data_IF_916397689010
#
_entry.id   IF_916397689010
#
_cell.length_a   1.000
_cell.length_b   1.000
_cell.length_c   1.000
_cell.angle_alpha   90.00
_cell.angle_beta   90.00
_cell.angle_gamma   90.00
#
_symmetry.space_group_name_H-M   'P 1'
#
loop_
_entity.id
_entity.type
_entity.pdbx_description
1 polymer ?
#
# COMPACT_ATOMS: atom_id res chain seq x y z
N UNK A 1 -4.93 36.39 -29.93
CA UNK A 1 -6.07 36.88 -28.84
C UNK A 1 -5.77 35.89 -27.88
N UNK A 2 -5.27 36.29 -27.00
CA UNK A 2 -5.22 35.43 -25.50
C UNK A 2 -5.12 33.72 -25.50
N UNK A 3 -4.15 33.14 -25.96
CA UNK A 3 -3.72 32.07 -26.00
C UNK A 3 -2.58 32.14 -24.46
N UNK A 4 -3.67 32.39 -23.43
CA UNK A 4 -2.79 33.08 -22.18
C UNK A 4 -2.17 31.44 -21.80
N UNK A 5 -0.31 31.45 -21.67
CA UNK A 5 0.72 31.33 -20.76
C UNK A 5 -0.62 29.99 -19.45
N UNK A 6 -0.56 28.93 -19.90
CA UNK A 6 -0.94 28.57 -18.60
C UNK A 6 0.07 27.35 -18.25
N UNK A 7 0.83 28.10 -17.23
CA UNK A 7 1.30 27.68 -16.69
C UNK A 7 2.58 26.58 -17.05
N UNK A 8 4.01 26.86 -17.41
CA UNK A 8 5.15 26.35 -18.16
C UNK A 8 5.66 25.80 -16.65
N UNK A 9 5.25 26.07 -15.45
CA UNK A 9 6.16 25.51 -14.49
C UNK A 9 5.87 24.01 -14.36
N UNK A 10 4.91 23.37 -14.90
CA UNK A 10 4.84 22.15 -14.66
C UNK A 10 5.11 21.10 -15.72
N UNK A 11 5.78 22.03 -17.01
CA UNK A 11 6.75 21.13 -17.61
C UNK A 11 7.73 20.30 -17.43
N UNK A 12 8.24 19.41 -16.97
CA UNK A 12 9.51 18.89 -15.98
C UNK A 12 10.51 18.59 -17.12
N UNK A 13 9.98 18.30 -18.34
CA UNK A 13 11.03 18.46 -19.56
C UNK A 13 12.31 19.59 -19.46
N UNK A 14 11.56 20.51 -19.54
CA UNK A 14 12.37 22.24 -20.23
C UNK A 14 12.72 22.52 -18.99
N UNK A 15 12.13 22.53 -17.61
CA UNK A 15 12.79 23.02 -16.32
C UNK A 15 14.20 23.00 -15.50
N UNK A 16 14.57 23.67 -15.59
CA UNK A 16 15.75 23.25 -14.06
C UNK A 16 15.53 21.99 -13.25
N UNK A 17 17.18 21.87 -13.84
CA UNK A 17 16.82 20.01 -12.06
C UNK A 17 16.75 21.33 -10.83
N UNK A 18 17.37 21.94 -10.55
CA UNK A 18 17.21 22.71 -9.48
C UNK A 18 15.49 23.07 -9.24
N UNK A 19 14.89 23.47 -10.10
CA UNK A 19 12.95 24.20 -9.85
C UNK A 19 12.59 22.80 -9.87
N UNK A 20 13.00 22.14 -10.41
CA UNK A 20 12.17 20.70 -10.16
C UNK A 20 12.34 19.75 -8.83
N UNK A 21 13.86 20.12 -8.57
CA UNK A 21 14.03 19.32 -7.10
C UNK A 21 13.32 20.53 -6.12
N UNK A 22 13.40 21.75 -6.39
CA UNK A 22 12.28 22.04 -5.40
C UNK A 22 10.74 22.16 -5.52
N UNK A 23 10.22 22.12 -6.29
CA UNK A 23 8.80 21.61 -6.59
C UNK A 23 8.37 20.24 -6.15
N UNK A 24 9.54 19.52 -6.42
CA UNK A 24 9.64 17.66 -5.81
C UNK A 24 9.45 18.03 -4.24
N UNK A 25 10.27 18.46 -3.55
CA UNK A 25 10.95 19.01 -2.62
C UNK A 25 9.68 19.60 -1.49
N UNK A 26 8.84 20.44 -2.65
CA UNK A 26 7.44 21.14 -1.84
C UNK A 26 6.30 20.39 -1.84
N UNK A 27 6.17 19.34 -2.93
CA UNK A 27 5.13 18.19 -2.74
C UNK A 27 5.96 17.28 -2.16
N UNK A 28 6.39 17.02 -1.47
CA UNK A 28 7.17 15.28 -0.67
C UNK A 28 6.38 16.13 0.12
N UNK A 29 7.41 17.23 1.31
CA UNK A 29 6.84 17.84 2.67
C UNK A 29 5.14 17.78 2.31
N UNK A 30 4.70 18.35 1.44
CA UNK A 30 2.82 18.78 1.46
C UNK A 30 1.92 16.96 1.70
N UNK A 31 3.13 16.42 0.52
CA UNK A 31 2.34 15.05 1.02
C UNK A 31 3.22 14.14 2.47
N UNK A 32 4.01 14.30 3.15
CA UNK A 32 4.34 14.56 4.17
C UNK A 32 3.17 14.59 5.48
N UNK A 33 3.14 15.86 5.44
CA UNK A 33 2.31 16.73 6.63
C UNK A 33 0.59 16.40 6.24
N UNK A 34 0.35 15.85 5.20
CA UNK A 34 -1.18 15.81 4.84
C UNK A 34 -1.14 14.32 5.70
N UNK A 35 -0.13 13.05 5.53
CA UNK A 35 -0.56 12.00 5.50
C UNK A 35 -0.06 12.06 7.20
N UNK A 36 0.53 12.56 7.68
CA UNK A 36 0.55 12.72 9.13
C UNK A 36 -0.49 12.93 9.85
N UNK A 37 -0.95 13.95 8.88
CA UNK A 37 -2.76 14.56 9.96
C UNK A 37 -3.84 14.13 9.47
N UNK A 38 -3.34 12.69 8.42
CA UNK A 38 -4.44 11.98 8.41
C UNK A 38 -4.99 10.88 9.01
N UNK A 39 -3.81 10.15 9.09
CA UNK A 39 -3.54 9.45 10.50
C UNK A 39 -4.75 9.37 11.67
N UNK A 40 -4.49 10.78 12.27
CA UNK A 40 -4.84 11.56 13.19
C UNK A 40 -6.73 12.04 12.89
N UNK A 41 -6.64 12.22 11.59
CA UNK A 41 -8.35 12.38 11.63
C UNK A 41 -8.96 11.07 11.10
N UNK A 42 -8.34 9.96 11.05
CA UNK A 42 -9.14 8.51 10.45
C UNK A 42 -9.49 8.98 11.95
N UNK A 43 -8.69 8.37 13.17
CA UNK A 43 -8.94 8.17 14.63
C UNK A 43 -10.07 9.02 14.99
N UNK A 44 -10.16 10.26 14.98
CA UNK A 44 -11.31 10.93 15.24
C UNK A 44 -12.34 10.41 14.28
N UNK A 45 -12.38 10.32 13.08
CA UNK A 45 -13.50 9.88 12.66
C UNK A 45 -14.37 8.74 12.70
N UNK A 46 -13.55 7.87 13.43
CA UNK A 46 -14.08 6.54 13.57
C UNK A 46 -14.36 6.78 15.36
N UNK A 47 -14.09 7.41 16.14
CA UNK A 47 -14.81 8.12 17.40
C UNK A 47 -15.88 8.42 17.33
N UNK A 48 -15.97 9.66 16.09
CA UNK A 48 -16.92 10.22 16.03
C UNK A 48 -17.97 9.71 15.84
N UNK A 49 -18.17 8.83 14.66
CA UNK A 49 -18.58 8.05 13.79
C UNK A 49 -19.46 6.81 14.46
N UNK A 50 -18.68 6.26 15.81
CA UNK A 50 -18.69 5.02 15.89
C UNK A 50 -19.11 3.60 15.09
N UNK A 51 -17.73 3.94 14.01
CA UNK A 51 -17.47 3.07 12.95
C UNK A 51 -15.96 2.57 13.68
N UNK A 52 -15.90 1.33 13.74
CA UNK A 52 -14.87 0.48 14.67
C UNK A 52 -13.47 1.21 14.06
N UNK A 53 -12.36 1.57 14.90
CA UNK A 53 -11.01 2.13 14.60
C UNK A 53 -10.53 1.37 13.52
N UNK A 54 -10.15 -0.11 13.63
CA UNK A 54 -9.88 -1.11 12.33
C UNK A 54 -10.65 -0.72 11.19
N UNK A 55 -11.68 -0.64 11.31
CA UNK A 55 -12.66 -0.22 9.77
C UNK A 55 -12.39 1.22 9.51
N UNK A 56 -12.34 1.83 10.45
CA UNK A 56 -11.93 3.50 9.49
C UNK A 56 -10.63 3.73 9.31
N UNK A 57 -9.51 2.38 9.87
CA UNK A 57 -8.19 2.46 9.09
C UNK A 57 -8.08 2.01 8.25
N UNK A 58 -8.76 0.87 7.74
CA UNK A 58 -8.53 -0.19 6.66
C UNK A 58 -9.24 0.78 5.44
N UNK A 59 -10.42 1.00 5.44
CA UNK A 59 -10.54 1.83 4.37
C UNK A 59 -10.42 3.25 3.85
N UNK A 60 -9.98 3.77 4.87
CA UNK A 60 -9.81 5.53 4.53
C UNK A 60 -8.88 5.88 4.93
N UNK A 61 -7.92 5.15 5.80
CA UNK A 61 -6.07 5.51 5.84
C UNK A 61 -5.80 4.34 4.85
N UNK A 62 -5.92 2.92 4.67
CA UNK A 62 -5.75 2.13 3.11
C UNK A 62 -6.27 2.52 1.94
N UNK A 63 -7.27 3.20 1.85
CA UNK A 63 -7.92 3.69 0.74
C UNK A 63 -7.57 5.39 0.31
N UNK A 64 -6.80 5.58 1.19
CA UNK A 64 -6.29 6.89 0.97
C UNK A 64 -4.40 6.95 0.38
N UNK A 65 -3.58 5.96 1.20
CA UNK A 65 -2.51 5.41 0.82
C UNK A 65 -2.26 4.53 -0.99
N UNK A 66 -3.39 3.82 -1.32
CA UNK A 66 -3.39 2.92 -2.23
C UNK A 66 -3.88 3.52 -3.34
N UNK A 67 -4.83 5.09 -3.08
CA UNK A 67 -5.33 5.64 -4.09
C UNK A 67 -4.01 6.34 -5.80
N UNK A 68 -3.17 6.98 -4.87
CA UNK A 68 -1.80 7.26 -5.87
C UNK A 68 -0.73 6.18 -6.87
N UNK A 69 -1.22 4.68 -6.04
CA UNK A 69 -0.70 4.03 -7.07
C UNK A 69 -1.69 3.28 -7.39
N UNK A 70 -3.28 3.43 -7.24
CA UNK A 70 -4.19 2.89 -8.47
C UNK A 70 -4.28 3.82 -9.69
N UNK A 71 -3.92 5.22 -9.48
CA UNK A 71 -4.20 5.93 -10.26
C UNK A 71 -2.50 5.96 -11.43
N UNK A 72 -1.56 5.84 -10.94
CA UNK A 72 -0.34 5.77 -11.75
C UNK A 72 -0.61 4.29 -12.27
N UNK A 73 -1.01 3.20 -12.03
CA UNK A 73 -1.53 1.30 -12.46
C UNK A 73 -2.22 1.56 -13.72
N UNK A 74 -3.33 2.18 -13.20
CA UNK A 74 -4.41 2.30 -14.60
C UNK A 74 -4.23 3.74 -15.78
N UNK A 75 -3.26 4.77 -15.49
CA UNK A 75 -3.12 5.30 -16.39
C UNK A 75 -1.57 4.41 -16.93
N UNK A 76 -1.14 3.89 -16.78
CA UNK A 76 0.22 3.27 -17.62
C UNK A 76 -0.71 1.68 -18.00
N UNK A 77 -1.40 0.67 -17.32
CA UNK A 77 -1.99 0.18 -18.29
C UNK A 77 -3.37 0.29 -19.06
N UNK A 78 -3.53 1.68 -18.56
CA UNK A 78 -4.79 2.49 -20.18
C UNK A 78 -3.59 3.07 -21.16
N UNK A 79 -2.73 3.12 -21.08
CA UNK A 79 -1.40 3.68 -22.04
C UNK A 79 -0.59 2.52 -22.82
N UNK A 80 -1.12 1.18 -22.60
CA UNK A 80 -0.68 0.16 -23.10
C UNK A 80 1.02 -0.49 -22.44
N UNK A 81 0.82 0.54 -21.88
CA UNK A 81 2.45 -0.03 -20.70
C UNK A 81 2.23 -1.02 -19.88
N UNK A 82 1.51 -2.05 -19.71
CA UNK A 82 1.13 -3.04 -18.77
C UNK A 82 2.45 -3.67 -18.14
N UNK A 83 3.47 -3.88 -18.49
CA UNK A 83 4.63 -4.12 -18.04
C UNK A 83 5.04 -2.65 -16.91
N UNK A 84 5.18 -1.38 -16.70
CA UNK A 84 5.17 -0.32 -16.22
C UNK A 84 3.92 -0.80 -15.05
N UNK A 85 2.72 -0.87 -15.56
CA UNK A 85 2.15 -1.26 -14.12
C UNK A 85 2.40 -2.02 -13.02
N UNK A 86 2.88 -3.23 -14.61
CA UNK A 86 3.04 -4.74 -13.21
C UNK A 86 4.28 -4.15 -12.11
N UNK A 87 5.64 -3.40 -12.90
CA UNK A 87 6.35 -3.01 -12.22
C UNK A 87 6.14 -1.80 -10.82
N UNK A 88 5.50 -1.13 -10.93
CA UNK A 88 5.12 -0.19 -10.00
C UNK A 88 4.08 -0.57 -8.99
N UNK A 89 3.34 -1.80 -9.18
CA UNK A 89 2.76 -2.53 -8.26
C UNK A 89 3.90 -3.30 -7.16
N UNK A 90 4.72 -4.02 -8.24
CA UNK A 90 5.98 -4.78 -7.20
C UNK A 90 6.92 -3.90 -6.62
N UNK A 91 7.21 -2.70 -6.88
CA UNK A 91 8.13 -1.41 -6.50
C UNK A 91 7.16 -0.94 -5.50
N UNK A 92 5.81 -0.57 -5.50
CA UNK A 92 5.31 -0.36 -4.47
C UNK A 92 5.26 -0.67 -3.07
N UNK A 93 5.17 -2.28 -2.87
CA UNK A 93 5.48 -2.71 -2.11
C UNK A 93 6.67 -3.22 -1.63
N UNK A 94 7.51 -3.49 -2.84
CA UNK A 94 8.82 -3.46 -2.12
C UNK A 94 9.31 -1.77 -1.45
N UNK A 95 8.70 -1.00 -1.65
CA UNK A 95 9.46 0.66 -0.69
C UNK A 95 8.64 0.48 0.49
N UNK A 96 7.31 -0.22 0.56
CA UNK A 96 6.51 0.17 1.41
C UNK A 96 7.31 -0.18 2.83
N UNK A 97 7.36 -1.91 2.29
CA UNK A 97 8.25 -2.73 3.13
C UNK A 97 10.02 -2.30 3.59
N UNK A 98 10.38 -1.74 2.35
CA UNK A 98 11.94 -1.19 3.02
C UNK A 98 11.99 -0.06 3.62
N UNK A 99 10.95 0.86 3.93
CA UNK A 99 10.64 2.42 4.66
C UNK A 99 10.43 1.78 5.73
N UNK A 100 9.29 0.54 5.93
CA UNK A 100 8.89 -0.13 7.42
C UNK A 100 10.52 -0.58 7.73
N UNK A 101 11.14 -1.21 7.33
CA UNK A 101 12.15 -1.55 7.53
C UNK A 101 13.60 -0.74 7.73
N UNK A 102 13.90 0.24 7.52
CA UNK A 102 14.32 1.39 7.62
C UNK A 102 13.99 2.24 8.84
N UNK A 103 12.85 2.19 8.96
CA UNK A 103 12.24 2.74 10.29
C UNK A 103 12.27 1.78 11.51
N UNK A 104 12.78 0.68 11.42
CA UNK A 104 12.68 -0.08 12.68
C UNK A 104 14.36 -0.46 12.90
N UNK A 105 14.75 -0.25 11.78
CA UNK A 105 16.46 0.11 12.07
C UNK A 105 16.80 1.26 12.79
N UNK A 106 16.48 2.18 12.40
CA UNK A 106 16.40 3.68 12.49
C UNK A 106 15.93 4.02 14.26
N UNK A 107 14.54 3.58 14.03
CA UNK A 107 13.83 4.51 14.92
C UNK A 107 13.55 3.53 16.50
N UNK A 108 13.79 2.39 16.15
CA UNK A 108 12.99 1.29 16.89
C UNK A 108 14.07 0.41 17.65
N UNK A 109 15.50 1.04 17.15
CA UNK A 109 16.48 0.28 17.91
C UNK A 109 16.57 -1.22 18.52
N UNK A 110 16.18 -1.94 17.61
CA UNK A 110 15.54 -3.35 17.73
C UNK A 110 14.45 -4.04 18.10
N UNK A 111 13.51 -3.02 18.46
CA UNK A 111 11.81 -3.33 18.64
C UNK A 111 10.72 -3.45 17.60
N UNK A 112 11.33 -4.51 16.60
CA UNK A 112 10.51 -4.35 15.30
C UNK A 112 8.74 -3.79 15.76
N UNK A 113 8.05 -3.10 14.53
CA UNK A 113 6.56 -2.86 14.68
C UNK A 113 6.04 -3.90 15.15
N UNK A 114 6.15 -5.23 14.65
CA UNK A 114 5.84 -5.88 14.44
C UNK A 114 5.49 -6.58 16.42
N UNK A 115 6.70 -6.44 17.12
CA UNK A 115 6.58 -6.46 18.61
C UNK A 115 5.07 -5.91 19.26
N UNK A 116 5.04 -4.66 18.44
CA UNK A 116 4.11 -3.52 19.28
C UNK A 116 2.51 -4.36 18.84
N UNK A 117 2.46 -4.99 17.99
CA UNK A 117 1.16 -5.59 17.29
C UNK A 117 1.41 -7.35 16.75
N UNK A 118 1.48 -7.79 18.11
CA UNK A 118 1.61 -9.61 17.73
C UNK A 118 0.46 -10.24 17.81
N UNK A 119 -0.12 -10.20 16.75
CA UNK A 119 -1.92 -10.29 15.86
C UNK A 119 -1.26 -11.69 15.08
N UNK A 120 -1.58 -12.84 15.41
CA UNK A 120 -1.39 -13.88 14.39
C UNK A 120 -2.16 -13.65 12.86
N UNK A 121 -3.25 -12.86 12.59
CA UNK A 121 -3.86 -12.70 11.46
C UNK A 121 -2.72 -11.83 10.58
N UNK A 122 -1.77 -10.81 11.10
CA UNK A 122 -0.43 -10.25 10.65
C UNK A 122 0.13 -11.22 9.71
N UNK A 123 1.12 -12.21 10.86
CA UNK A 123 0.95 -13.49 9.78
C UNK A 123 0.79 -14.03 8.87
N UNK A 124 -0.85 -14.21 8.78
CA UNK A 124 -1.35 -15.20 7.90
C UNK A 124 -1.40 -14.05 6.72
N UNK A 125 -1.50 -12.64 7.02
CA UNK A 125 -1.49 -11.31 5.76
C UNK A 125 -0.75 -11.59 5.27
N UNK A 126 0.67 -11.63 5.73
CA UNK A 126 2.41 -11.34 5.13
C UNK A 126 2.38 -12.68 4.52
N UNK A 127 1.97 -14.07 4.80
CA UNK A 127 1.92 -15.18 3.81
C UNK A 127 1.24 -14.75 2.78
N UNK A 128 0.12 -14.76 2.60
CA UNK A 128 -1.12 -14.35 1.58
C UNK A 128 -0.57 -12.89 0.71
N UNK A 129 -0.03 -12.13 0.92
CA UNK A 129 0.91 -11.07 0.34
C UNK A 129 1.88 -11.11 -0.21
N UNK A 130 3.06 -12.48 0.14
CA UNK A 130 3.93 -12.97 -0.18
C UNK A 130 3.10 -14.53 -1.49
N UNK A 131 2.40 -14.83 -1.39
CA UNK A 131 1.63 -15.62 -2.53
C UNK A 131 1.27 -15.16 -3.51
N UNK A 132 0.79 -14.04 -3.31
CA UNK A 132 -0.12 -13.03 -4.12
C UNK A 132 0.69 -12.43 -4.94
N UNK A 133 2.42 -11.64 -4.42
CA UNK A 133 3.51 -11.21 -5.56
C UNK A 133 3.87 -12.38 -6.13
N UNK A 134 4.02 -13.85 -5.69
CA UNK A 134 4.68 -14.93 -6.49
C UNK A 134 3.84 -15.02 -7.72
N UNK A 135 2.06 -15.09 -7.58
CA UNK A 135 1.60 -15.45 -8.58
C UNK A 135 1.63 -13.52 -9.90
N UNK A 136 2.20 -12.50 -9.23
CA UNK A 136 2.38 -11.41 -9.99
C UNK A 136 3.23 -12.01 -10.75
N UNK A 137 4.67 -12.45 -10.10
CA UNK A 137 5.71 -12.76 -10.77
C UNK A 137 5.60 -13.55 -11.91
N UNK A 138 4.50 -14.41 -11.93
CA UNK A 138 4.49 -15.59 -12.64
C UNK A 138 4.07 -14.88 -13.88
N UNK A 139 2.89 -13.62 -13.59
CA UNK A 139 2.12 -13.13 -14.88
C UNK A 139 2.97 -12.09 -15.60
N UNK A 140 3.64 -11.63 -14.50
CA UNK A 140 5.10 -11.26 -15.27
C UNK A 140 5.96 -11.87 -16.62
N UNK A 141 6.18 -12.76 -15.72
CA UNK A 141 7.53 -13.60 -16.59
C UNK A 141 6.88 -14.10 -17.88
N UNK A 142 5.48 -15.09 -17.50
CA UNK A 142 4.98 -16.27 -18.41
C UNK A 142 4.06 -15.52 -19.65
N UNK A 143 3.40 -14.30 -18.86
CA UNK A 143 2.11 -13.78 -19.81
C UNK A 143 0.88 -14.40 -19.55
N UNK A 144 0.28 -13.67 -20.28
CA UNK A 144 -1.27 -14.58 -20.21
C UNK A 144 -1.16 -16.08 -20.93
N UNK A 145 -1.73 -17.07 -20.39
CA UNK A 145 -2.11 -18.14 -20.86
C UNK A 145 -3.29 -18.17 -21.46
N UNK A 146 -4.32 -17.89 -20.76
CA UNK A 146 -6.11 -18.34 -21.73
C UNK A 146 -6.62 -16.31 -21.53
N UNK A 147 -7.18 -16.17 -22.07
CA UNK A 147 -7.98 -14.67 -22.18
C UNK A 147 -9.61 -15.04 -22.44
N UNK A 148 -10.18 -15.00 -22.17
CA UNK A 148 -11.54 -15.14 -21.99
C UNK A 148 -12.05 -13.92 -21.72
N UNK A 149 -12.89 -13.43 -23.34
CA UNK A 149 -13.59 -12.30 -22.60
C UNK A 149 -12.72 -10.82 -22.65
N UNK A 150 -11.74 -10.68 -23.00
CA UNK A 150 -10.46 -9.60 -22.62
C UNK A 150 -10.27 -9.85 -20.68
N UNK A 151 -10.42 -11.03 -20.06
CA UNK A 151 -9.92 -11.15 -19.17
C UNK A 151 -8.98 -12.34 -18.92
N UNK A 152 -8.00 -12.00 -18.30
CA UNK A 152 -7.02 -12.88 -18.20
C UNK A 152 -7.18 -14.11 -16.70
N UNK A 153 -6.93 -15.79 -17.24
CA UNK A 153 -6.99 -16.64 -16.16
C UNK A 153 -6.23 -16.08 -14.58
N UNK A 154 -4.94 -15.32 -14.88
CA UNK A 154 -4.50 -14.82 -14.01
C UNK A 154 -4.65 -14.08 -12.94
N UNK A 155 -5.56 -12.50 -13.32
CA UNK A 155 -6.20 -11.51 -12.87
C UNK A 155 -7.56 -12.42 -12.15
N UNK A 156 -7.56 -13.63 -12.48
CA UNK A 156 -9.15 -14.29 -12.32
C UNK A 156 -8.29 -14.87 -10.74
N UNK A 157 -6.99 -15.92 -11.07
CA UNK A 157 -6.52 -16.68 -10.32
C UNK A 157 -6.89 -15.05 -9.04
N UNK A 158 -5.71 -14.64 -9.00
CA UNK A 158 -5.41 -13.34 -7.75
C UNK A 158 -6.67 -12.78 -7.43
N UNK A 159 -7.93 -12.43 -7.52
CA UNK A 159 -9.36 -11.97 -7.53
C UNK A 159 -9.73 -13.22 -6.13
N UNK A 160 -10.13 -14.53 -6.85
CA UNK A 160 -10.49 -15.60 -6.48
C UNK A 160 -9.10 -15.95 -4.97
N UNK A 161 -8.07 -15.21 -4.82
CA UNK A 161 -7.14 -15.52 -4.06
C UNK A 161 -7.07 -14.36 -2.84
N UNK A 162 -7.17 -13.15 -2.89
CA UNK A 162 -7.76 -11.95 -2.66
C UNK A 162 -8.85 -12.45 -2.00
N UNK A 163 -9.84 -12.93 -2.61
CA UNK A 163 -11.52 -13.13 -1.88
C UNK A 163 -11.05 -14.01 -0.66
N UNK A 164 -10.31 -15.16 -1.13
CA UNK A 164 -10.15 -16.63 0.04
C UNK A 164 -9.27 -15.59 1.16
N UNK A 165 -8.20 -14.79 1.02
CA UNK A 165 -7.50 -14.03 1.74
C UNK A 165 -8.57 -13.02 3.01
N UNK A 166 -9.16 -12.64 2.14
CA UNK A 166 -10.16 -11.76 2.88
C UNK A 166 -11.47 -12.48 3.93
N UNK A 167 -11.56 -13.48 3.43
CA UNK A 167 -12.49 -14.93 3.92
C UNK A 167 -12.08 -15.57 5.26
N UNK A 168 -10.45 -15.59 4.94
CA UNK A 168 -9.79 -16.29 6.11
C UNK A 168 -9.36 -15.67 7.27
N UNK A 169 -9.21 -14.10 7.14
CA UNK A 169 -8.79 -13.26 7.74
C UNK A 169 -9.68 -12.41 8.88
N UNK A 170 -11.22 -12.59 8.30
CA UNK A 170 -12.43 -12.32 9.08
C UNK A 170 -12.36 -13.85 9.65
N UNK A 171 -12.13 -14.71 9.45
CA UNK A 171 -12.41 -15.90 10.16
C UNK A 171 -11.55 -16.20 11.39
N UNK A 172 -9.92 -15.58 11.50
CA UNK A 172 -8.91 -15.68 12.99
C UNK A 172 -9.02 -14.87 12.92
N UNK A 173 -9.82 -13.28 12.75
CA UNK A 173 -9.97 -12.23 13.36
C UNK A 173 -10.82 -11.86 15.28
N UNK A 174 -11.49 -13.47 14.95
CA UNK A 174 -12.26 -13.62 15.99
C UNK A 174 -11.86 -14.55 17.12
N UNK A 175 -10.87 -14.99 17.28
CA UNK A 175 -10.14 -16.44 17.84
C UNK A 175 -8.95 -15.80 19.06
N UNK A 176 -9.38 -15.33 20.01
CA UNK A 176 -8.09 -14.92 21.34
C UNK A 176 -7.22 -16.27 21.44
N UNK A 177 -6.30 -17.60 20.48
CA UNK A 177 -5.57 -18.61 21.08
C UNK A 177 -4.14 -18.05 21.49
N UNK A 178 -4.18 -16.79 21.58
CA UNK A 178 -2.52 -16.01 21.75
C UNK A 178 -2.64 -15.42 22.46
N UNK A 179 -2.95 -15.50 23.99
CA UNK A 179 -2.59 -14.59 25.54
C UNK A 179 -0.99 -15.47 25.51
N UNK A 180 0.06 -14.36 25.27
CA UNK A 180 1.74 -14.29 25.50
C UNK A 180 1.42 -14.84 27.31
N UNK A 181 2.11 -16.20 27.22
CA UNK A 181 2.31 -16.69 28.27
C UNK A 181 3.77 -15.93 29.22
N UNK A 182 2.86 -15.65 30.22
CA UNK A 182 3.90 -15.22 31.39
C UNK A 182 4.54 -13.76 30.93
N UNK A 183 3.73 -12.54 31.51
CA UNK A 183 4.92 -11.75 32.40
C UNK A 183 5.94 -12.08 32.83
N UNK A 184 7.19 -12.14 32.69
CA UNK A 184 8.13 -12.89 33.98
C UNK A 184 8.25 -11.56 35.32
N UNK A 185 7.36 -12.71 36.49
CA UNK A 185 7.25 -11.44 37.55
C UNK A 185 8.91 -11.07 37.42
N UNK A 186 8.78 -9.64 37.26
CA UNK A 186 10.44 -9.08 38.07
C UNK A 186 11.12 -9.29 38.93
N UNK A 187 11.96 -10.02 39.37
CA UNK A 187 12.55 -9.77 41.02
C UNK A 187 12.82 -8.50 41.19
#
# INVERSE_FOLDING_TARGET
MIAGDSMTLFDLSQNSIWLNFLLFSLFAVGVWYAGSKLSLYVDLIADRTGIGQAFAGALLLGGATSLPELATTISASASGAAELAGNNLLGGVAMQIAVLAGMDVICLRNRPLTFFSPKSALILQGIFLILMLSLVSMILVSGELITWAGIGLWPVMLSVMYGFGLWSFHRYEGDPRWEPAGELEQP
#
